data_IF_771449239151
#
_entry.id   IF_771449239151
#
_cell.length_a   1.000
_cell.length_b   1.000
_cell.length_c   1.000
_cell.angle_alpha   90.00
_cell.angle_beta   90.00
_cell.angle_gamma   90.00
#
_symmetry.space_group_name_H-M   'P 1'
#
loop_
_entity.id
_entity.type
_entity.pdbx_description
1 polymer ?
#
# COMPACT_ATOMS: atom_id res chain seq x y z
N UNK A 1 19.54 -2.72 -0.69
CA UNK A 1 19.44 -1.31 -1.43
C UNK A 1 17.96 -1.10 -1.11
N UNK A 2 17.52 0.04 0.19
CA UNK A 2 16.43 0.14 0.19
C UNK A 2 15.50 0.71 -0.96
N UNK A 3 14.72 0.17 -1.45
CA UNK A 3 13.71 0.85 -2.73
C UNK A 3 12.61 1.14 -1.85
N UNK A 4 12.27 2.55 -1.66
CA UNK A 4 11.26 3.29 -1.33
C UNK A 4 10.26 3.47 -2.21
N UNK A 5 9.15 2.62 -2.36
CA UNK A 5 8.23 2.85 -3.28
C UNK A 5 7.30 3.28 -2.75
N UNK A 6 7.04 4.81 -3.47
CA UNK A 6 6.08 5.46 -2.89
C UNK A 6 4.90 5.73 -4.04
N UNK A 7 3.66 5.11 -3.59
CA UNK A 7 2.14 5.13 -4.31
C UNK A 7 1.66 6.44 -4.14
N UNK A 8 1.81 7.26 -4.63
CA UNK A 8 1.24 8.58 -5.26
C UNK A 8 -0.38 7.85 -5.60
N UNK A 9 -1.22 8.24 -5.29
CA UNK A 9 -2.42 8.22 -6.10
C UNK A 9 -2.89 8.99 -6.77
N UNK A 10 -2.39 10.40 -6.79
CA UNK A 10 -2.42 11.60 -7.65
C UNK A 10 -1.40 11.84 -9.05
N UNK A 11 -0.80 10.83 -9.55
CA UNK A 11 0.68 11.38 -10.41
C UNK A 11 1.41 10.22 -10.70
N UNK A 12 1.50 10.06 -11.83
CA UNK A 12 2.80 9.51 -12.64
C UNK A 12 3.21 7.98 -12.47
N UNK A 13 2.89 7.16 -11.88
CA UNK A 13 3.08 6.01 -11.11
C UNK A 13 2.05 5.23 -10.73
N UNK A 14 0.81 5.52 -11.38
CA UNK A 14 -0.41 4.80 -11.19
C UNK A 14 -0.12 3.24 -11.50
N UNK A 15 0.30 2.84 -10.75
CA UNK A 15 -0.49 0.96 -10.74
C UNK A 15 -2.07 1.62 -10.51
N UNK A 16 -2.90 1.58 -11.68
CA UNK A 16 -4.38 2.11 -11.60
C UNK A 16 -4.81 0.60 -11.20
N UNK A 17 -5.20 0.88 -9.94
CA UNK A 17 -5.95 -0.14 -9.34
C UNK A 17 -7.54 -0.30 -9.53
N UNK A 18 -7.63 -1.09 -10.33
CA UNK A 18 -9.26 -0.96 -11.43
C UNK A 18 -10.27 -1.86 -9.92
N UNK A 19 -10.98 -0.84 -9.52
CA UNK A 19 -11.86 -1.32 -8.51
C UNK A 19 -12.37 -2.67 -8.83
N UNK A 20 -12.49 -3.82 -9.05
CA UNK A 20 -13.49 -4.65 -9.03
C UNK A 20 -13.04 -5.92 -8.19
N UNK A 21 -11.74 -6.51 -7.71
CA UNK A 21 -11.84 -7.55 -7.27
C UNK A 21 -9.96 -8.26 -6.98
N UNK A 22 -10.29 -8.35 -5.35
CA UNK A 22 -9.16 -7.95 -4.24
C UNK A 22 -8.12 -7.09 -4.74
N UNK A 23 -7.71 -6.24 -3.65
CA UNK A 23 -6.62 -5.44 -3.72
C UNK A 23 -5.81 -5.70 -3.04
N UNK A 24 -5.07 -6.65 -3.40
CA UNK A 24 -3.63 -6.88 -3.02
C UNK A 24 -2.43 -6.78 -3.32
N UNK A 25 -1.40 -6.23 -3.15
CA UNK A 25 -0.23 -5.74 -3.83
C UNK A 25 0.94 -6.53 -3.19
N UNK A 26 1.63 -7.57 -3.43
CA UNK A 26 3.05 -7.51 -2.79
C UNK A 26 4.22 -7.65 -3.59
N UNK A 27 5.14 -7.10 -2.96
CA UNK A 27 6.82 -6.66 -2.95
C UNK A 27 6.93 -7.85 -2.82
N UNK A 28 8.08 -8.19 -3.40
CA UNK A 28 8.90 -9.41 -3.61
C UNK A 28 10.57 -8.73 -4.30
N UNK A 29 11.77 -9.36 -4.05
CA UNK A 29 12.97 -8.86 -4.18
C UNK A 29 13.29 -9.03 -5.69
N UNK A 30 12.48 -9.59 -6.39
CA UNK A 30 12.63 -9.75 -7.83
C UNK A 30 11.27 -9.41 -8.38
N UNK A 31 10.01 -9.03 -7.96
CA UNK A 31 9.32 -8.74 -8.63
C UNK A 31 7.53 -8.04 -7.82
N UNK A 32 6.75 -6.97 -8.38
CA UNK A 32 5.59 -6.79 -7.85
C UNK A 32 4.62 -7.46 -8.54
N UNK A 33 4.00 -8.39 -7.58
CA UNK A 33 2.69 -9.06 -7.10
C UNK A 33 1.30 -8.31 -7.25
N UNK A 34 0.64 -8.54 -8.38
CA UNK A 34 -1.11 -7.87 -8.20
C UNK A 34 -2.16 -9.01 -7.86
N UNK A 35 -3.62 -8.71 -7.08
CA UNK A 35 -4.29 -9.50 -7.37
C UNK A 35 -4.52 -11.00 -6.39
N UNK A 36 -4.72 -11.76 -7.02
CA UNK A 36 -4.94 -13.37 -6.43
C UNK A 36 -2.94 -13.92 -6.41
N UNK A 37 -2.26 -13.35 -7.66
CA UNK A 37 -0.83 -13.72 -7.13
C UNK A 37 -0.16 -13.04 -6.06
N UNK A 38 -0.91 -11.92 -5.17
CA UNK A 38 -0.45 -11.62 -4.39
C UNK A 38 -0.83 -11.94 -3.24
N UNK A 39 -1.78 -12.79 -3.07
CA UNK A 39 -2.55 -13.84 -1.81
C UNK A 39 -1.81 -14.70 -1.25
N UNK A 40 -0.83 -15.37 -2.27
CA UNK A 40 -0.16 -16.37 -1.65
C UNK A 40 1.12 -15.98 -0.66
N UNK A 41 1.80 -14.99 -1.50
CA UNK A 41 3.12 -14.38 -0.32
C UNK A 41 2.61 -13.45 0.11
N UNK A 42 0.98 -12.95 0.47
CA UNK A 42 0.57 -12.49 1.59
C UNK A 42 0.69 -12.70 2.88
N UNK A 43 -0.13 -14.16 2.65
CA UNK A 43 0.36 -15.15 4.02
C UNK A 43 1.46 -15.52 4.60
N UNK A 44 2.53 -15.02 3.79
CA UNK A 44 3.69 -15.34 4.28
C UNK A 44 4.88 -13.84 4.90
N UNK A 45 4.34 -12.47 4.25
CA UNK A 45 5.33 -11.35 4.29
C UNK A 45 3.96 -10.48 4.13
N UNK A 46 3.81 -10.38 5.37
CA UNK A 46 2.34 -9.07 5.10
C UNK A 46 3.12 -7.89 5.09
N UNK A 47 4.46 -7.40 6.08
CA UNK A 47 4.97 -6.28 5.92
C UNK A 47 4.89 -5.60 4.58
N UNK A 48 5.52 -7.15 3.58
CA UNK A 48 5.54 -6.26 2.16
C UNK A 48 4.21 -6.30 1.15
N UNK A 49 2.93 -6.39 2.12
CA UNK A 49 2.40 -6.99 1.48
C UNK A 49 0.90 -5.42 1.75
N UNK A 50 0.66 -4.74 0.67
CA UNK A 50 -0.77 -3.73 0.72
C UNK A 50 -1.55 -4.00 -0.03
N UNK A 51 -2.74 -3.86 1.24
CA UNK A 51 -3.87 -3.95 1.09
C UNK A 51 -4.93 -2.84 1.42
N UNK A 52 -5.96 -3.11 0.95
CA UNK A 52 -7.20 -2.01 1.49
C UNK A 52 -6.76 -0.60 1.52
N UNK A 53 -5.97 -0.43 0.60
CA UNK A 53 -5.49 1.19 0.38
C UNK A 53 -6.53 1.69 -0.41
N UNK A 54 -8.32 1.77 -0.85
CA UNK A 54 -9.11 2.18 -1.04
C UNK A 54 -9.40 3.10 -0.03
N UNK A 55 -9.25 2.96 1.31
CA UNK A 55 -9.66 3.75 2.53
C UNK A 55 -8.40 5.22 2.50
N UNK A 56 -7.65 4.60 2.10
CA UNK A 56 -6.64 5.71 2.50
C UNK A 56 -6.46 6.75 1.03
N UNK A 57 -6.80 6.63 -0.08
CA UNK A 57 -7.22 7.15 -0.77
C UNK A 57 -8.08 8.32 -0.87
N UNK A 58 -9.16 8.34 0.02
CA UNK A 58 -10.48 9.22 -0.31
C UNK A 58 -9.81 10.33 0.67
N UNK A 59 -8.92 9.65 2.26
CA UNK A 59 -8.44 10.83 2.97
C UNK A 59 -7.25 11.26 3.28
N UNK A 60 -7.37 12.44 4.42
CA UNK A 60 -5.24 12.88 4.35
C UNK A 60 -5.12 12.01 5.62
N UNK A 61 -3.69 11.74 5.88
CA UNK A 61 -3.01 11.02 6.81
C UNK A 61 -3.78 11.32 8.25
N UNK A 62 -3.99 12.98 8.57
CA UNK A 62 -4.35 13.58 9.67
C UNK A 62 -6.01 13.21 10.28
N UNK A 63 -6.55 12.34 9.13
CA UNK A 63 -7.97 12.10 10.05
C UNK A 63 -7.88 11.06 10.95
N UNK A 64 -8.94 10.89 11.79
CA UNK A 64 -8.53 10.33 12.90
C UNK A 64 -9.27 8.98 12.82
N UNK A 65 -9.85 8.61 11.60
CA UNK A 65 -10.16 7.19 11.29
C UNK A 65 -8.75 6.55 10.54
N UNK A 66 -8.24 7.29 9.57
CA UNK A 66 -7.12 7.13 8.96
C UNK A 66 -5.86 6.31 9.89
N UNK A 67 -5.76 7.33 11.14
CA UNK A 67 -4.59 7.06 12.34
C UNK A 67 -5.14 6.22 13.11
N UNK A 68 -6.14 5.71 13.04
CA UNK A 68 -7.26 4.21 13.67
C UNK A 68 -6.69 3.12 12.90
N UNK A 69 -6.43 3.46 11.48
CA UNK A 69 -6.84 1.90 10.11
C UNK A 69 -5.22 1.92 10.39
N UNK A 70 -4.59 2.54 10.34
CA UNK A 70 -2.65 2.90 9.94
C UNK A 70 -2.14 2.28 11.66
N UNK A 71 -2.92 2.22 12.65
CA UNK A 71 -2.68 1.20 13.66
C UNK A 71 -2.62 -0.15 13.66
N UNK A 72 -3.47 -0.84 12.79
CA UNK A 72 -3.87 -2.43 12.53
C UNK A 72 -3.10 -2.65 10.90
N UNK A 73 -2.24 -1.51 10.40
CA UNK A 73 -1.67 -2.03 9.44
C UNK A 73 -0.35 -2.49 9.81
N UNK A 74 -0.05 -3.73 8.81
CA UNK A 74 1.90 -3.97 9.41
C UNK A 74 2.65 -3.35 8.32
N UNK A 75 2.33 -2.56 7.88
CA UNK A 75 2.88 -1.76 6.78
C UNK A 75 3.18 -0.28 7.49
N UNK A 76 4.44 0.57 6.68
CA UNK A 76 4.76 2.29 7.61
C UNK A 76 3.75 3.00 6.39
N UNK A 77 2.73 4.16 7.08
CA UNK A 77 2.60 5.00 6.36
C UNK A 77 2.90 6.25 6.21
N UNK A 78 3.48 6.83 5.63
CA UNK A 78 4.46 8.19 5.84
C UNK A 78 3.07 9.18 5.40
N UNK A 79 3.06 10.67 5.55
CA UNK A 79 2.83 11.71 5.11
C UNK A 79 3.63 12.28 4.22
N UNK A 80 3.37 12.65 2.97
CA UNK A 80 4.17 13.37 1.84
C UNK A 80 3.16 14.41 1.59
N UNK A 81 3.85 15.77 1.53
CA UNK A 81 2.37 17.00 1.53
C UNK A 81 1.15 16.60 1.15
N UNK A 82 0.83 15.98 2.13
CA UNK A 82 -0.65 15.96 2.76
C UNK A 82 -1.29 14.62 2.58
N UNK A 83 -0.50 13.93 1.86
CA UNK A 83 -1.37 12.59 0.62
C UNK A 83 -0.59 11.45 2.18
N UNK A 84 -1.17 10.21 2.28
CA UNK A 84 -1.01 9.29 2.79
C UNK A 84 0.26 8.12 1.96
N UNK A 85 1.46 8.42 2.00
CA UNK A 85 1.88 7.04 1.17
C UNK A 85 2.13 6.08 1.99
N UNK A 86 2.19 5.04 1.25
CA UNK A 86 3.09 3.54 1.86
C UNK A 86 4.10 3.50 1.69
N UNK A 87 4.78 3.04 2.42
CA UNK A 87 6.47 2.90 2.38
C UNK A 87 6.95 1.08 2.78
N UNK A 88 7.38 0.73 1.78
CA UNK A 88 7.61 -0.28 1.88
C UNK A 88 9.21 -0.76 1.86
N UNK A 89 10.19 -1.64 2.60
CA UNK A 89 11.18 -1.69 2.37
C UNK A 89 11.46 -2.89 2.27
N UNK A 90 11.84 -3.73 0.78
CA UNK A 90 12.29 -5.22 0.20
C UNK A 90 13.30 -4.95 -0.65
#
# INVERSE_FOLDING_TARGET
MTLVVGIDLGTTYSVRMLVCCNMYVTFTDSERLIGDSAKNPAAINLNNTVFDVKRLIVRKLDDSTVQFDVKHYPFKVINRNGKPIIQIQY
#
